data_IF_518518526496
#
_entry.id   IF_518518526496
#
_cell.length_a   1.000
_cell.length_b   1.000
_cell.length_c   1.000
_cell.angle_alpha   90.00
_cell.angle_beta   90.00
_cell.angle_gamma   90.00
#
_symmetry.space_group_name_H-M   'P 1'
#
loop_
_entity.id
_entity.type
_entity.pdbx_description
1 polymer ?
#
# COMPACT_ATOMS: atom_id res chain seq x y z
N UNK A 1 1.75 -3.32 -5.87
CA UNK A 1 0.71 -4.51 -5.38
C UNK A 1 -0.35 -5.10 -6.62
N UNK A 2 -0.41 -4.36 -7.67
CA UNK A 2 -0.97 -4.96 -8.96
C UNK A 2 -0.05 -6.13 -9.60
N UNK A 3 1.07 -6.36 -9.52
CA UNK A 3 2.32 -6.67 -9.87
C UNK A 3 2.31 -8.24 -9.70
N UNK A 4 2.36 -7.89 -7.68
CA UNK A 4 2.40 -8.91 -6.76
C UNK A 4 0.83 -10.07 -6.65
N UNK A 5 0.02 -9.61 -6.90
CA UNK A 5 -1.96 -10.63 -6.40
C UNK A 5 -2.25 -10.88 -7.57
N UNK A 6 -2.67 -11.95 -7.85
CA UNK A 6 -4.01 -12.49 -8.81
C UNK A 6 -4.97 -11.61 -8.13
N UNK A 7 -5.66 -11.78 -9.40
CA UNK A 7 -6.91 -10.98 -9.15
C UNK A 7 -8.27 -11.48 -8.07
N UNK A 8 -7.96 -12.60 -7.76
CA UNK A 8 -8.74 -13.81 -6.72
C UNK A 8 -8.42 -13.20 -5.50
N UNK A 9 -6.92 -12.71 -5.19
CA UNK A 9 -6.97 -12.29 -3.67
C UNK A 9 -6.86 -11.01 -3.34
N UNK A 10 -6.89 -10.25 -4.29
CA UNK A 10 -6.59 -8.69 -4.15
C UNK A 10 -7.71 -7.89 -3.25
N UNK A 11 -8.64 -8.43 -2.69
CA UNK A 11 -9.56 -7.82 -1.55
C UNK A 11 -8.67 -8.34 -0.36
N UNK A 12 -8.14 -9.47 0.20
CA UNK A 12 -7.34 -9.60 1.22
C UNK A 12 -6.55 -8.93 1.10
N UNK A 13 -5.42 -9.21 0.22
CA UNK A 13 -4.01 -8.08 -0.11
C UNK A 13 -4.40 -6.65 0.47
N UNK A 14 -5.20 -6.50 -0.30
CA UNK A 14 -5.47 -4.88 -0.63
C UNK A 14 -5.90 -4.24 0.68
N UNK A 15 -6.86 -5.40 1.76
CA UNK A 15 -7.05 -4.96 3.66
C UNK A 15 -5.96 -4.96 4.30
N UNK A 16 -5.12 -6.33 4.06
CA UNK A 16 -3.72 -6.13 4.81
C UNK A 16 -2.94 -5.00 4.59
N UNK A 17 -2.73 -4.63 3.57
CA UNK A 17 -1.93 -4.00 2.84
C UNK A 17 -2.48 -2.19 3.58
N UNK A 18 -3.38 -2.30 3.60
CA UNK A 18 -4.44 -0.83 3.83
C UNK A 18 -4.26 -0.87 5.24
N UNK A 19 -4.13 -2.23 6.37
CA UNK A 19 -4.30 -2.15 7.58
C UNK A 19 -3.38 -1.67 8.45
N UNK A 20 -1.93 -1.62 7.52
CA UNK A 20 -0.66 -1.61 8.46
C UNK A 20 -0.67 -0.05 8.62
N UNK A 21 -0.85 1.18 7.76
CA UNK A 21 -1.16 2.56 7.93
C UNK A 21 -1.83 3.36 8.96
N UNK A 22 -2.75 2.42 9.12
CA UNK A 22 -4.15 2.50 10.56
C UNK A 22 -3.29 1.76 11.40
N UNK A 23 -2.92 0.80 11.52
CA UNK A 23 -2.65 0.16 13.09
C UNK A 23 -1.30 1.23 13.14
N UNK A 24 -0.17 1.38 12.84
CA UNK A 24 0.71 2.64 13.36
C UNK A 24 0.68 3.50 13.92
N UNK A 25 -0.47 4.45 14.08
CA UNK A 25 -1.21 5.59 14.46
C UNK A 25 -1.59 5.23 15.74
N UNK A 26 -2.43 4.28 15.72
CA UNK A 26 -2.73 3.44 16.86
C UNK A 26 -1.83 3.04 18.43
N UNK A 27 -1.16 2.07 17.63
CA UNK A 27 -0.16 1.56 18.69
C UNK A 27 0.87 2.33 18.57
N UNK A 28 1.11 3.75 17.70
CA UNK A 28 2.31 4.51 18.74
C UNK A 28 1.77 5.06 19.87
N UNK A 29 0.96 5.31 19.87
CA UNK A 29 0.66 6.19 21.17
C UNK A 29 0.78 5.26 22.77
N UNK A 30 0.85 4.22 22.03
CA UNK A 30 0.87 3.04 23.55
C UNK A 30 2.13 2.90 23.95
N UNK A 31 3.32 2.54 23.22
CA UNK A 31 4.78 2.96 22.97
C UNK A 31 5.29 4.14 23.72
N UNK A 32 4.54 5.33 22.88
CA UNK A 32 5.04 7.17 23.37
C UNK A 32 4.53 6.73 24.63
N UNK A 33 3.63 6.48 25.64
CA UNK A 33 2.70 6.42 27.00
C UNK A 33 3.86 5.56 27.67
N UNK A 34 4.47 4.50 27.42
CA UNK A 34 5.56 4.04 28.06
C UNK A 34 6.47 4.18 28.12
N UNK A 35 6.64 5.06 27.20
CA UNK A 35 8.72 5.39 27.29
C UNK A 35 8.15 6.50 27.98
N UNK A 36 7.57 7.67 27.23
CA UNK A 36 7.51 8.86 28.29
C UNK A 36 7.54 9.16 29.89
N UNK A 37 6.62 7.80 30.31
CA UNK A 37 6.28 8.00 31.89
C UNK A 37 7.28 6.74 32.56
N UNK A 38 8.45 6.29 31.88
CA UNK A 38 9.16 5.17 32.72
C UNK A 38 10.23 5.89 32.22
N UNK A 39 10.93 6.45 31.11
CA UNK A 39 12.25 7.07 30.22
C UNK A 39 12.28 8.10 30.37
N UNK A 40 13.04 9.28 29.91
CA UNK A 40 13.40 10.69 29.03
C UNK A 40 12.57 10.56 27.60
N UNK A 41 11.93 11.74 27.45
CA UNK A 41 11.45 11.65 26.35
C UNK A 41 11.98 11.33 24.61
N UNK A 42 13.54 11.97 24.86
CA UNK A 42 14.52 11.40 23.43
C UNK A 42 14.06 10.38 23.23
N UNK A 43 14.37 8.89 23.86
CA UNK A 43 14.63 7.90 23.86
C UNK A 43 13.68 7.37 22.98
N UNK A 44 12.45 7.78 23.09
CA UNK A 44 11.45 7.56 21.52
C UNK A 44 12.16 7.64 20.28
N UNK A 45 12.86 8.28 19.99
CA UNK A 45 13.48 8.60 18.99
C UNK A 45 14.59 7.80 18.23
N UNK A 46 15.02 7.24 19.45
CA UNK A 46 16.20 6.07 19.20
C UNK A 46 15.68 4.72 19.44
N UNK A 47 14.40 4.14 20.09
CA UNK A 47 14.03 3.39 19.66
C UNK A 47 12.96 3.55 18.45
N UNK A 48 12.66 4.26 17.96
CA UNK A 48 12.25 4.39 16.55
C UNK A 48 13.23 4.04 15.34
N UNK A 49 14.37 4.98 16.07
CA UNK A 49 15.47 5.05 14.62
C UNK A 49 16.06 3.23 14.58
N UNK A 50 16.31 2.51 15.94
CA UNK A 50 16.63 1.38 15.91
C UNK A 50 15.48 0.63 14.96
N UNK A 51 14.32 0.39 15.35
CA UNK A 51 13.20 -0.31 14.64
C UNK A 51 13.42 0.19 13.38
N UNK A 52 13.68 1.11 13.04
CA UNK A 52 13.62 1.02 11.39
C UNK A 52 14.39 1.10 10.71
N UNK A 53 15.58 1.11 11.00
CA UNK A 53 17.04 0.38 10.91
C UNK A 53 17.15 -1.21 10.78
N UNK A 54 16.55 -1.85 11.70
CA UNK A 54 16.50 -3.11 11.31
C UNK A 54 15.50 -3.28 10.35
N UNK A 55 14.19 -2.96 10.50
CA UNK A 55 12.80 -3.25 8.77
C UNK A 55 13.83 -2.89 7.73
N UNK A 56 14.28 -2.01 7.77
CA UNK A 56 15.44 -1.42 6.43
C UNK A 56 16.46 -2.44 6.35
N UNK A 57 17.20 -2.72 7.20
CA UNK A 57 18.24 -4.25 6.72
C UNK A 57 17.39 -5.63 6.58
N UNK A 58 16.41 -5.16 7.34
CA UNK A 58 15.35 -6.85 6.39
C UNK A 58 14.60 -6.53 5.50
N UNK A 59 14.35 -5.50 4.76
CA UNK A 59 13.99 -4.90 3.83
C UNK A 59 14.91 -5.30 2.54
N UNK A 60 16.30 -4.79 2.49
CA UNK A 60 17.19 -4.80 1.73
C UNK A 60 17.67 -6.47 1.83
N UNK A 61 17.69 -7.23 2.92
CA UNK A 61 18.51 -8.60 2.54
C UNK A 61 16.99 -9.63 2.02
N UNK A 62 15.63 -9.14 2.23
CA UNK A 62 14.60 -10.00 2.20
C UNK A 62 14.01 -9.86 0.59
N UNK A 63 13.73 -8.72 0.33
CA UNK A 63 12.88 -8.02 -0.64
C UNK A 63 13.95 -8.03 -2.14
N UNK A 64 13.34 -9.17 -2.89
CA UNK A 64 13.89 -9.44 -4.15
C UNK A 64 13.50 -8.31 -4.98
N UNK A 65 14.42 -7.70 -6.10
CA UNK A 65 13.76 -6.52 -6.94
C UNK A 65 12.54 -7.17 -7.60
N UNK A 66 11.50 -6.34 -7.46
CA UNK A 66 10.54 -6.91 -8.16
C UNK A 66 9.94 -6.59 -9.56
N UNK A 67 10.81 -5.45 -9.51
CA UNK A 67 10.27 -4.22 -10.57
C UNK A 67 10.26 -5.07 -11.94
N UNK A 68 9.81 -5.47 -12.70
CA UNK A 68 9.41 -5.63 -14.09
C UNK A 68 10.25 -5.51 -15.10
N UNK A 69 10.45 -4.20 -15.24
CA UNK A 69 11.46 -3.66 -16.33
C UNK A 69 12.75 -3.54 -16.09
N UNK A 70 13.26 -3.61 -14.51
CA UNK A 70 14.81 -3.84 -14.19
C UNK A 70 14.94 -5.32 -14.40
N UNK A 71 14.02 -6.29 -13.96
CA UNK A 71 14.40 -7.24 -14.58
C UNK A 71 14.63 -7.70 -15.75
N UNK A 72 13.52 -7.43 -16.69
CA UNK A 72 13.22 -7.79 -18.15
C UNK A 72 15.31 -7.07 -18.88
N UNK A 73 15.42 -6.15 -17.95
CA UNK A 73 16.93 -5.61 -18.40
C UNK A 73 17.86 -6.13 -18.08
N UNK A 74 17.77 -6.75 -16.76
CA UNK A 74 19.15 -7.72 -16.02
C UNK A 74 18.78 -9.32 -16.96
N UNK A 75 17.51 -9.94 -17.46
CA UNK A 75 17.68 -10.72 -17.93
C UNK A 75 18.20 -10.68 -19.55
N UNK A 76 17.86 -9.14 -20.46
CA UNK A 76 18.57 -9.15 -21.44
C UNK A 76 20.08 -8.85 -21.87
N UNK A 77 20.71 -8.33 -20.21
CA UNK A 77 21.89 -7.98 -20.61
C UNK A 77 22.48 -9.37 -19.79
N UNK A 78 22.32 -10.62 -19.51
CA UNK A 78 22.97 -11.50 -19.41
C UNK A 78 22.57 -12.79 -20.76
N UNK A 79 21.51 -12.35 -21.47
CA UNK A 79 21.36 -13.50 -22.36
C UNK A 79 22.66 -12.55 -23.69
N UNK A 80 22.94 -11.30 -23.71
CA UNK A 80 23.41 -10.77 -24.48
C UNK A 80 25.18 -11.07 -24.31
N UNK A 81 25.32 -11.51 -22.45
CA UNK A 81 26.67 -11.73 -22.61
C UNK A 81 26.96 -13.19 -22.86
N UNK A 82 25.94 -14.52 -22.28
CA UNK A 82 26.10 -15.43 -23.16
C UNK A 82 26.27 -15.60 -24.74
N UNK A 83 25.50 -14.89 -25.24
CA UNK A 83 25.32 -14.66 -27.00
C UNK A 83 26.91 -14.47 -27.26
N UNK A 84 27.99 -14.04 -26.61
CA UNK A 84 29.42 -13.53 -26.49
C UNK A 84 30.16 -15.20 -26.82
N UNK A 85 29.85 -15.80 -26.07
CA UNK A 85 30.81 -17.43 -26.04
C UNK A 85 30.39 -18.48 -27.13
N UNK A 86 29.55 -18.37 -27.73
CA UNK A 86 29.50 -19.06 -28.81
C UNK A 86 28.14 -18.74 -29.60
N UNK A 87 27.33 -18.51 -30.12
CA UNK A 87 26.10 -18.75 -30.76
C UNK A 87 25.51 -17.74 -31.79
N UNK A 88 24.91 -17.84 -33.04
CA UNK A 88 24.50 -17.28 -33.75
C UNK A 88 22.98 -15.78 -33.50
N UNK A 89 22.56 -15.11 -33.66
CA UNK A 89 21.67 -13.76 -33.22
C UNK A 89 20.03 -14.45 -33.24
N UNK A 90 19.41 -14.53 -32.42
CA UNK A 90 17.94 -14.73 -32.85
C UNK A 90 17.68 -13.46 -33.25
N UNK A 91 16.93 -13.17 -33.82
CA UNK A 91 16.18 -11.49 -34.54
C UNK A 91 15.38 -10.97 -33.67
N UNK A 92 15.56 -11.13 -32.02
CA UNK A 92 14.93 -10.54 -30.96
C UNK A 92 15.77 -10.03 -29.85
N UNK A 93 17.16 -9.04 -30.45
CA UNK A 93 17.87 -8.26 -29.48
C UNK A 93 17.37 -7.29 -29.35
N UNK A 94 16.37 -6.92 -28.45
CA UNK A 94 15.95 -5.40 -28.23
C UNK A 94 17.14 -4.94 -28.29
N UNK A 95 17.56 -3.53 -28.68
CA UNK A 95 19.04 -2.98 -29.00
C UNK A 95 19.07 -2.08 -27.46
N UNK A 96 20.04 -2.20 -26.83
CA UNK A 96 20.97 -1.86 -26.49
C UNK A 96 20.10 0.23 -25.94
N UNK A 97 19.64 0.05 -24.76
CA UNK A 97 18.49 1.22 -24.93
C UNK A 97 19.63 2.17 -24.33
N UNK A 98 20.68 3.04 -25.00
CA UNK A 98 21.58 3.71 -24.68
C UNK A 98 20.99 4.82 -23.97
N UNK A 99 21.03 5.13 -22.86
CA UNK A 99 20.34 5.44 -21.88
C UNK A 99 20.96 7.14 -22.13
N UNK A 100 20.74 7.85 -23.16
CA UNK A 100 20.90 9.59 -23.15
C UNK A 100 20.59 9.87 -22.14
N UNK A 101 21.65 10.95 -21.04
CA UNK A 101 21.05 11.42 -19.51
C UNK A 101 19.86 12.41 -20.37
N UNK A 102 20.12 13.05 -20.60
CA UNK A 102 19.31 14.29 -21.47
C UNK A 102 17.59 13.46 -21.77
N UNK A 103 17.82 12.58 -22.49
CA UNK A 103 16.67 11.77 -22.49
C UNK A 103 15.82 10.99 -21.58
N UNK A 104 16.53 10.53 -20.68
CA UNK A 104 16.20 10.53 -19.80
C UNK A 104 15.38 11.18 -18.48
N UNK A 105 15.91 12.37 -18.27
CA UNK A 105 15.43 13.72 -17.41
C UNK A 105 14.29 14.35 -18.08
N UNK A 106 13.98 14.12 -19.25
CA UNK A 106 13.02 14.77 -20.58
C UNK A 106 11.89 13.95 -20.25
N UNK A 107 11.77 12.15 -20.23
CA UNK A 107 10.90 10.96 -19.99
C UNK A 107 10.62 11.22 -18.90
N UNK A 108 11.25 11.47 -17.88
CA UNK A 108 11.07 11.53 -16.21
C UNK A 108 10.36 12.65 -15.82
N UNK A 109 10.64 13.75 -16.46
CA UNK A 109 10.01 15.10 -16.10
C UNK A 109 8.38 15.14 -16.56
N UNK A 110 8.12 14.39 -18.18
CA UNK A 110 7.36 14.33 -18.76
C UNK A 110 5.90 13.60 -18.19
N UNK A 111 6.42 12.15 -17.44
CA UNK A 111 5.75 11.29 -17.27
C UNK A 111 5.27 11.35 -15.33
N UNK A 112 6.19 12.39 -14.98
CA UNK A 112 6.20 12.81 -13.49
C UNK A 112 5.21 13.88 -13.89
N UNK A 113 4.62 14.95 -15.13
CA UNK A 113 4.06 16.12 -14.77
C UNK A 113 2.39 14.89 -15.26
N UNK A 114 2.74 14.25 -16.17
CA UNK A 114 1.28 13.60 -16.50
C UNK A 114 0.67 12.89 -15.20
N UNK A 115 1.86 12.29 -14.27
CA UNK A 115 1.49 11.58 -12.97
C UNK A 115 0.78 12.35 -12.07
N UNK A 116 1.32 13.89 -12.19
CA UNK A 116 1.24 14.61 -10.96
C UNK A 116 0.10 15.44 -11.20
N UNK A 117 -0.52 15.57 -12.64
CA UNK A 117 -1.99 16.62 -13.17
C UNK A 117 -3.12 15.82 -13.31
N UNK A 118 -2.34 14.14 -13.60
CA UNK A 118 -4.04 13.30 -13.41
C UNK A 118 -5.00 12.98 -12.62
N UNK A 119 -4.04 13.21 -11.06
CA UNK A 119 -4.86 12.98 -10.36
C UNK A 119 -5.98 14.34 -10.12
N UNK A 120 -5.34 15.62 -10.14
CA UNK A 120 -6.33 17.16 -9.65
C UNK A 120 -7.08 17.10 -11.00
N UNK A 121 -6.92 16.79 -12.53
CA UNK A 121 -7.79 16.75 -13.10
C UNK A 121 -8.93 15.64 -12.90
N UNK A 122 -8.10 14.32 -12.35
CA UNK A 122 -9.42 13.45 -12.11
C UNK A 122 -10.64 13.86 -11.10
N UNK A 123 -10.15 14.46 -10.01
CA UNK A 123 -10.70 15.60 -9.04
C UNK A 123 -11.50 16.53 -9.24
N UNK A 124 -11.14 17.60 -10.38
CA UNK A 124 -11.67 18.14 -10.72
C UNK A 124 -12.92 18.30 -11.71
N UNK A 125 -12.91 16.93 -12.80
CA UNK A 125 -13.86 16.70 -13.96
C UNK A 125 -14.47 15.23 -13.76
N UNK A 126 -14.59 14.99 -12.37
CA UNK A 126 -15.01 13.58 -12.34
C UNK A 126 -16.14 14.37 -10.76
N UNK A 127 -17.19 14.04 -11.04
CA UNK A 127 -18.10 14.38 -10.04
C UNK A 127 -18.53 13.31 -8.86
N UNK A 128 -18.20 12.30 -9.23
CA UNK A 128 -18.19 10.80 -8.65
C UNK A 128 -16.91 11.26 -7.50
N UNK A 129 -15.69 11.58 -7.92
CA UNK A 129 -14.34 11.36 -7.12
C UNK A 129 -14.86 12.66 -6.01
N UNK A 130 -15.63 13.41 -6.13
CA UNK A 130 -15.80 14.61 -5.12
C UNK A 130 -16.54 14.15 -3.42
N UNK A 131 -17.62 12.96 -4.21
CA UNK A 131 -18.37 12.49 -3.25
C UNK A 131 -17.22 11.70 -2.40
N UNK A 132 -16.54 10.41 -3.22
CA UNK A 132 -15.60 9.75 -2.54
C UNK A 132 -14.58 10.46 -1.43
N UNK A 133 -14.09 11.22 -2.06
CA UNK A 133 -13.08 12.08 -1.71
C UNK A 133 -13.40 12.83 -0.41
N UNK A 134 -14.87 13.13 -0.31
CA UNK A 134 -14.86 14.12 0.83
C UNK A 134 -15.24 13.13 1.74
N UNK A 135 -16.43 11.45 1.38
CA UNK A 135 -16.57 10.55 2.68
C UNK A 135 -14.99 10.20 3.39
N UNK A 136 -13.62 9.89 2.72
CA UNK A 136 -12.93 9.25 2.64
C UNK A 136 -11.92 10.78 3.57
N UNK A 137 -12.22 11.84 3.03
CA UNK A 137 -11.31 12.95 3.96
C UNK A 137 -12.27 13.07 5.31
N UNK A 138 -13.32 13.00 5.34
CA UNK A 138 -14.10 12.98 6.24
C UNK A 138 -13.57 11.88 7.48
N UNK A 139 -13.89 10.58 7.01
CA UNK A 139 -13.40 9.72 7.69
C UNK A 139 -12.07 9.55 7.97
N UNK A 140 -10.91 10.02 7.35
CA UNK A 140 -9.45 10.02 7.82
C UNK A 140 -9.80 11.20 8.81
N UNK A 141 -10.33 12.27 9.01
CA UNK A 141 -10.18 13.62 10.12
C UNK A 141 -10.68 13.00 11.40
N UNK A 142 -11.98 12.35 11.13
CA UNK A 142 -12.66 11.90 12.11
C UNK A 142 -11.86 10.65 13.35
N UNK A 143 -10.83 9.88 12.37
CA UNK A 143 -10.02 8.87 12.34
C UNK A 143 -8.83 9.93 13.24
N UNK A 144 -8.46 11.14 12.68
CA UNK A 144 -6.69 11.47 13.47
C UNK A 144 -7.44 11.98 14.23
N UNK A 145 -8.33 12.95 14.45
CA UNK A 145 -9.31 13.69 15.75
C UNK A 145 -9.66 13.02 16.97
N UNK A 146 -9.85 11.46 16.62
CA UNK A 146 -10.12 10.47 17.41
C UNK A 146 -8.52 10.10 18.29
N UNK A 147 -7.84 9.89 17.38
CA UNK A 147 -6.43 9.08 17.84
C UNK A 147 -5.46 10.77 18.37
N UNK A 148 -6.03 11.78 18.34
CA UNK A 148 -5.21 13.22 19.41
C UNK A 148 -5.79 13.22 20.45
N UNK A 149 -7.34 13.21 20.59
CA UNK A 149 -7.64 13.55 21.91
C UNK A 149 -7.98 12.57 22.60
N UNK A 150 -7.99 10.91 22.19
CA UNK A 150 -8.58 10.02 22.93
C UNK A 150 -7.29 9.80 23.99
N UNK A 151 -6.15 9.89 24.44
CA UNK A 151 -4.98 9.97 25.78
C UNK A 151 -5.75 11.22 26.48
N UNK A 152 -5.50 12.17 25.87
CA UNK A 152 -6.01 13.70 26.22
C UNK A 152 -7.36 13.22 27.46
N UNK A 153 -8.05 12.92 26.54
CA UNK A 153 -9.87 12.90 27.41
C UNK A 153 -9.13 12.17 28.70
N UNK A 154 -8.98 10.57 28.70
CA UNK A 154 -8.88 10.04 29.89
C UNK A 154 -7.94 10.46 30.88
N UNK A 155 -6.75 11.50 30.40
CA UNK A 155 -5.39 12.44 31.20
C UNK A 155 -6.00 12.91 32.01
N UNK A 156 -6.93 14.64 31.23
CA UNK A 156 -7.57 15.59 31.19
C UNK A 156 -8.72 15.73 32.26
N UNK A 157 -9.68 14.33 31.61
CA UNK A 157 -11.30 14.55 32.46
C UNK A 157 -11.10 13.41 33.29
N UNK A 158 -10.22 12.21 33.25
CA UNK A 158 -10.37 11.43 34.33
C UNK A 158 -9.36 10.95 35.02
N UNK A 159 -8.27 12.23 34.96
CA UNK A 159 -7.33 11.53 36.12
C UNK A 159 -6.31 10.34 35.42
N UNK A 160 -6.46 9.85 34.80
CA UNK A 160 -5.58 8.77 34.72
C UNK A 160 -4.07 8.78 34.20
N UNK A 161 -3.33 8.08 34.56
CA UNK A 161 -1.57 8.12 34.25
C UNK A 161 -1.62 8.10 32.83
N UNK A 162 -0.72 8.81 32.20
CA UNK A 162 -0.33 8.34 30.70
C UNK A 162 -0.27 6.95 30.23
N UNK A 163 0.04 6.19 31.13
CA UNK A 163 0.10 4.75 30.81
C UNK A 163 -1.19 4.05 30.28
N UNK A 164 -2.05 4.18 31.44
CA UNK A 164 -3.21 3.95 31.72
C UNK A 164 -4.08 4.24 30.63
N UNK A 165 -3.88 5.60 30.10
CA UNK A 165 -4.60 6.70 29.19
C UNK A 165 -4.29 6.08 28.19
N UNK A 166 -2.69 5.71 27.58
CA UNK A 166 -2.25 4.83 26.36
C UNK A 166 -2.45 3.55 25.68
N UNK A 167 -3.08 2.72 26.93
CA UNK A 167 -3.13 1.34 27.13
C UNK A 167 -4.90 1.13 26.19
N UNK A 168 -5.68 2.33 26.28
CA UNK A 168 -6.99 2.31 25.63
C UNK A 168 -7.00 2.10 24.31
N UNK A 169 -5.58 2.84 23.64
CA UNK A 169 -5.23 2.58 22.20
C UNK A 169 -5.41 1.26 21.17
N UNK A 170 -5.54 0.14 22.78
CA UNK A 170 -5.15 -1.14 22.08
C UNK A 170 -6.80 -1.79 21.54
N UNK A 171 -7.96 -0.53 22.08
CA UNK A 171 -9.62 -0.90 21.35
C UNK A 171 -9.48 -0.49 20.00
N UNK A 172 -8.91 0.63 19.95
CA UNK A 172 -8.69 1.20 18.09
C UNK A 172 -8.25 0.11 17.58
N UNK A 173 -7.11 -0.52 17.68
CA UNK A 173 -6.19 -1.19 17.42
C UNK A 173 -6.59 -2.79 16.92
N UNK A 174 -7.79 -2.97 17.81
CA UNK A 174 -8.47 -4.25 17.52
C UNK A 174 -9.77 -4.18 17.07
N UNK A 175 -10.71 -2.78 16.70
CA UNK A 175 -11.34 -2.48 15.63
C UNK A 175 -11.28 -1.89 14.74
N UNK A 176 -9.95 -1.43 14.17
CA UNK A 176 -9.37 -1.77 12.87
C UNK A 176 -9.20 -3.06 11.90
N UNK A 177 -8.26 -3.84 13.03
CA UNK A 177 -8.15 -5.18 13.00
C UNK A 177 -9.46 -5.48 12.39
N UNK A 178 -10.67 -5.94 13.17
CA UNK A 178 -11.73 -6.64 13.12
C UNK A 178 -12.40 -5.64 11.73
N UNK A 179 -12.13 -4.67 11.19
CA UNK A 179 -13.40 -3.86 10.69
C UNK A 179 -12.38 -4.30 8.94
N UNK A 180 -11.25 -4.53 9.39
CA UNK A 180 -10.40 -4.79 8.00
C UNK A 180 -10.46 -6.18 7.39
N UNK A 181 -10.22 -7.33 8.52
CA UNK A 181 -10.83 -8.56 8.43
C UNK A 181 -12.19 -8.55 8.17
N UNK A 182 -13.41 -8.30 8.41
CA UNK A 182 -14.65 -8.26 7.99
C UNK A 182 -14.90 -7.68 6.44
N UNK A 183 -13.81 -6.43 6.54
CA UNK A 183 -14.40 -5.32 5.14
C UNK A 183 -13.70 -5.97 3.87
N UNK A 184 -12.77 -6.62 4.40
CA UNK A 184 -11.55 -7.31 3.26
C UNK A 184 -12.34 -9.08 2.98
N UNK A 185 -12.96 -9.44 3.48
CA UNK A 185 -13.84 -10.79 3.16
C UNK A 185 -15.17 -10.04 2.76
N UNK A 186 -15.78 -9.59 3.09
CA UNK A 186 -16.58 -8.82 2.38
C UNK A 186 -16.94 -7.97 1.00
N UNK A 187 -15.62 -7.77 0.75
CA UNK A 187 -15.19 -7.51 -0.39
C UNK A 187 -15.01 -8.43 -1.54
N UNK A 188 -14.49 -9.30 -0.65
CA UNK A 188 -14.18 -10.52 -1.83
C UNK A 188 -15.82 -11.66 -1.80
N UNK A 189 -16.46 -11.72 -1.32
CA UNK A 189 -17.70 -12.12 -1.13
C UNK A 189 -18.69 -11.29 -2.18
N UNK A 190 -18.52 -10.11 -2.29
CA UNK A 190 -19.25 -9.31 -2.92
C UNK A 190 -18.89 -9.26 -4.22
N UNK A 191 -17.75 -9.41 -4.35
CA UNK A 191 -16.87 -9.35 -6.05
C UNK A 191 -17.27 -11.01 -6.80
N UNK A 192 -17.13 -12.07 -5.85
CA UNK A 192 -17.49 -13.44 -5.93
C UNK A 192 -19.21 -13.64 -6.69
N UNK A 193 -19.67 -12.85 -5.87
CA UNK A 193 -21.31 -13.12 -6.55
C UNK A 193 -21.67 -12.41 -7.24
N UNK A 194 -20.89 -10.80 -7.80
CA UNK A 194 -21.34 -9.93 -8.65
C UNK A 194 -20.80 -11.00 -10.16
N UNK A 195 -19.87 -11.76 -9.71
CA UNK A 195 -19.01 -12.38 -10.82
C UNK A 195 -19.93 -13.73 -11.30
N UNK A 196 -20.55 -14.26 -10.48
CA UNK A 196 -21.25 -15.85 -10.56
C UNK A 196 -22.55 -14.91 -11.15
N UNK A 197 -23.11 -13.76 -10.64
CA UNK A 197 -24.85 -13.27 -11.43
C UNK A 197 -24.27 -12.72 -12.70
N UNK A 198 -23.49 -12.31 -13.25
CA UNK A 198 -22.61 -11.91 -14.81
C UNK A 198 -22.66 -13.13 -15.68
N UNK A 199 -22.48 -14.20 -15.27
CA UNK A 199 -22.65 -15.61 -16.58
C UNK A 199 -21.31 -16.36 -16.38
N UNK A 200 -20.51 -16.67 -15.32
CA UNK A 200 -19.58 -17.32 -15.25
C UNK A 200 -20.03 -19.09 -15.65
N UNK A 201 -20.19 -19.23 -17.05
CA UNK A 201 -21.32 -20.68 -17.28
C UNK A 201 -19.85 -21.69 -16.94
N UNK A 202 -19.62 -22.27 -16.31
CA UNK A 202 -19.17 -24.25 -15.92
C UNK A 202 -18.27 -23.91 -14.67
N UNK A 203 -18.47 -24.85 -14.11
CA UNK A 203 -17.88 -25.54 -12.79
C UNK A 203 -16.55 -25.83 -13.50
N UNK A 204 -15.48 -25.64 -13.08
CA UNK A 204 -13.97 -26.04 -13.50
C UNK A 204 -13.73 -24.78 -14.70
N UNK A 205 -14.41 -23.94 -14.85
CA UNK A 205 -13.15 -23.23 -15.71
C UNK A 205 -13.01 -21.84 -14.76
N UNK A 206 -10.99 -21.50 -14.97
CA UNK A 206 -11.08 -20.20 -14.24
C UNK A 206 -11.53 -18.89 -14.08
N UNK A 207 -11.91 -18.77 -13.38
CA UNK A 207 -13.23 -17.39 -13.36
C UNK A 207 -12.74 -16.57 -14.47
N UNK A 208 -13.72 -15.90 -15.34
CA UNK A 208 -13.31 -14.97 -16.43
C UNK A 208 -12.98 -14.01 -15.67
N UNK A 209 -11.99 -12.89 -16.14
CA UNK A 209 -11.80 -11.48 -15.47
C UNK A 209 -13.16 -10.78 -15.51
N UNK A 210 -13.64 -10.86 -14.44
CA UNK A 210 -14.54 -10.32 -13.96
C UNK A 210 -14.48 -8.61 -14.66
N UNK A 211 -15.88 -7.95 -15.13
CA UNK A 211 -16.00 -7.06 -15.88
C UNK A 211 -15.23 -5.93 -15.52
N UNK A 212 -14.43 -4.81 -16.30
CA UNK A 212 -13.77 -3.38 -15.63
C UNK A 212 -14.49 -2.84 -14.36
N UNK A 213 -15.90 -2.88 -14.68
CA UNK A 213 -16.42 -2.05 -13.90
C UNK A 213 -16.36 -2.93 -12.38
N UNK A 214 -16.06 -4.15 -12.32
CA UNK A 214 -15.93 -4.97 -10.60
C UNK A 214 -14.79 -5.32 -10.38
N UNK A 215 -13.85 -4.37 -10.84
CA UNK A 215 -12.53 -4.14 -10.60
C UNK A 215 -12.55 -3.17 -9.60
N UNK A 216 -11.60 -3.20 -8.58
CA UNK A 216 -11.30 -1.99 -7.75
C UNK A 216 -10.35 -1.07 -8.48
N UNK A 217 -10.77 0.38 -9.03
CA UNK A 217 -10.71 1.33 -9.73
C UNK A 217 -8.84 1.37 -9.40
N UNK A 218 -8.02 0.87 -10.34
CA UNK A 218 -6.51 1.38 -10.69
C UNK A 218 -6.85 1.71 -11.90
N UNK A 219 -5.98 2.79 -12.21
CA UNK A 219 -5.95 3.57 -13.57
C UNK A 219 -4.55 2.71 -14.04
N UNK A 220 -4.90 1.85 -15.41
CA UNK A 220 -2.95 1.91 -15.68
C UNK A 220 -2.43 3.22 -16.10
#
# INVERSE_FOLDING_TARGET
MTDMFREKDRGKSLAIAGLLPYLGPALGPIIGGLVSQLIHWPWLFYIISIIDTVVLAIGITVLRETYTPVLLRRKAATLARLDQEGGERPPTAIPPMEMNQGAFWSDFFSRLRVNMVRPFQLLAYRPVMHVVTLNLGLSFGIYTLTLSTFAELWVDRYGQSKVASSLHYIAISVGITIATQVGGRGMDVVYQRLCERDGASSPGAKLPPGKPEYRVPYSK
#
